data_IF_121871056762
#
_entry.id   IF_121871056762
#
_cell.length_a   1.000
_cell.length_b   1.000
_cell.length_c   1.000
_cell.angle_alpha   90.00
_cell.angle_beta   90.00
_cell.angle_gamma   90.00
#
_symmetry.space_group_name_H-M   'P 1'
#
loop_
_entity.id
_entity.type
_entity.pdbx_description
1 polymer ?
#
# COMPACT_ATOMS: atom_id res chain seq x y z
N UNK A 1 -9.33 -17.33 8.38
CA UNK A 1 -9.28 -15.84 8.81
C UNK A 1 -9.64 -14.62 7.64
N UNK A 2 -9.39 -13.87 8.29
CA UNK A 2 -9.70 -12.59 7.70
C UNK A 2 -9.64 -12.24 6.48
N UNK A 3 -10.78 -11.39 5.51
CA UNK A 3 -10.42 -10.93 4.41
C UNK A 3 -10.92 -9.49 4.24
N UNK A 4 -9.67 -8.86 3.77
CA UNK A 4 -9.90 -7.26 3.41
C UNK A 4 -11.41 -7.19 2.30
N UNK A 5 -12.28 -6.25 2.62
CA UNK A 5 -13.11 -5.23 1.35
C UNK A 5 -13.39 -4.45 0.65
N UNK A 6 -13.38 -4.65 -0.43
CA UNK A 6 -13.38 -3.45 -1.64
C UNK A 6 -13.21 -1.92 -0.72
N UNK A 7 -14.04 -1.52 -0.18
CA UNK A 7 -14.48 0.07 0.23
C UNK A 7 -13.49 0.11 1.45
N UNK A 8 -12.49 -1.07 2.22
CA UNK A 8 -11.60 -0.56 2.95
C UNK A 8 -10.32 -0.11 2.34
N UNK A 9 -10.13 -0.67 1.28
CA UNK A 9 -9.14 0.18 0.36
C UNK A 9 -8.95 1.51 0.75
N UNK A 10 -9.47 2.91 0.79
CA UNK A 10 -8.76 3.78 0.80
C UNK A 10 -8.21 3.99 2.33
N UNK A 11 -8.91 3.58 3.41
CA UNK A 11 -8.44 3.68 4.60
C UNK A 11 -6.94 2.50 4.66
N UNK A 12 -7.19 1.40 4.05
CA UNK A 12 -6.12 0.70 4.50
C UNK A 12 -4.68 1.48 3.78
N UNK A 13 -5.30 2.18 2.54
CA UNK A 13 -3.41 2.82 2.10
C UNK A 13 -3.24 3.96 2.95
N UNK A 14 -3.99 4.47 3.22
CA UNK A 14 -4.00 5.96 4.23
C UNK A 14 -3.57 5.37 5.59
N UNK A 15 -3.26 4.31 6.19
CA UNK A 15 -2.89 3.86 7.24
C UNK A 15 -1.62 3.10 7.18
N UNK A 16 -1.15 2.51 5.76
CA UNK A 16 -0.06 2.14 5.46
C UNK A 16 1.19 3.62 4.90
N UNK A 17 0.75 4.44 4.66
CA UNK A 17 1.08 5.72 3.96
C UNK A 17 1.44 6.47 5.54
N UNK A 18 0.36 6.34 6.34
CA UNK A 18 0.43 7.38 8.33
C UNK A 18 2.05 6.38 8.86
N UNK A 19 2.15 4.95 8.45
CA UNK A 19 3.49 4.57 9.08
C UNK A 19 4.83 5.30 8.43
N UNK A 20 4.94 6.27 7.34
CA UNK A 20 5.94 6.81 6.45
C UNK A 20 6.51 6.15 4.83
N UNK A 21 5.72 5.09 5.08
CA UNK A 21 6.25 4.35 4.10
C UNK A 21 5.22 5.10 2.89
N UNK A 22 6.05 4.84 1.33
CA UNK A 22 5.41 4.81 0.16
C UNK A 22 4.27 3.61 -0.06
N UNK A 23 3.37 3.85 -0.54
CA UNK A 23 2.86 2.60 -1.25
C UNK A 23 2.38 2.88 -2.79
N UNK A 24 2.97 2.47 -3.43
CA UNK A 24 2.66 3.17 -4.93
C UNK A 24 2.42 1.92 -5.89
N UNK A 25 1.67 1.87 -6.89
CA UNK A 25 1.25 1.35 -8.47
C UNK A 25 2.64 1.11 -9.00
N UNK A 26 2.83 -0.29 -9.64
CA UNK A 26 3.98 -0.18 -10.18
C UNK A 26 3.38 -0.26 -11.69
N UNK A 27 2.84 -0.07 -12.85
CA UNK A 27 2.10 -0.73 -14.10
C UNK A 27 0.92 -0.46 -13.48
N UNK A 28 0.69 -1.89 -14.01
CA UNK A 28 -0.89 -2.06 -13.87
C UNK A 28 -1.17 -3.59 -13.08
N UNK A 29 -0.02 -4.35 -12.66
CA UNK A 29 0.32 -5.57 -12.53
C UNK A 29 0.99 -5.52 -10.79
N UNK A 30 1.78 -4.47 -10.47
CA UNK A 30 2.14 -4.89 -8.87
C UNK A 30 1.83 -3.48 -8.70
N UNK A 31 1.84 -3.58 -7.12
CA UNK A 31 1.99 -2.26 -5.93
C UNK A 31 3.33 -2.73 -5.25
N UNK A 32 4.24 -1.67 -4.93
CA UNK A 32 4.96 -1.85 -3.50
C UNK A 32 5.05 -1.19 -2.46
N UNK A 33 5.13 -1.29 -1.65
CA UNK A 33 4.98 -1.01 0.10
C UNK A 33 6.68 -0.43 0.77
N UNK A 34 7.08 0.60 0.69
CA UNK A 34 7.95 0.54 1.58
C UNK A 34 8.91 2.11 1.28
N UNK A 35 9.92 2.03 1.56
CA UNK A 35 10.62 3.42 1.83
C UNK A 35 12.37 2.77 2.23
N UNK A 36 12.88 3.38 0.88
CA UNK A 36 14.52 3.09 0.42
C UNK A 36 15.55 3.31 1.84
N UNK A 37 15.20 4.33 2.16
CA UNK A 37 15.61 5.55 3.45
C UNK A 37 15.82 5.42 4.79
N UNK A 38 14.90 4.37 4.94
CA UNK A 38 14.85 4.01 6.26
C UNK A 38 16.58 3.28 6.60
N UNK A 39 16.71 3.86 7.81
CA UNK A 39 17.46 3.24 9.09
C UNK A 39 16.68 1.62 8.85
N UNK A 40 17.55 1.04 9.42
CA UNK A 40 17.77 -0.21 9.67
C UNK A 40 17.10 -0.45 11.67
N UNK A 41 17.01 0.75 12.45
CA UNK A 41 16.26 0.49 13.56
C UNK A 41 14.41 1.23 13.40
N UNK A 42 14.45 2.32 12.40
CA UNK A 42 13.73 2.48 11.35
C UNK A 42 12.54 1.66 10.91
N UNK A 43 13.20 0.60 10.17
CA UNK A 43 12.49 -0.51 9.43
C UNK A 43 11.95 -1.52 10.25
N UNK A 44 12.66 -1.98 11.48
CA UNK A 44 12.44 -2.47 12.01
C UNK A 44 10.75 -2.29 13.26
N UNK A 45 10.63 -0.59 13.49
CA UNK A 45 9.71 -0.41 13.94
C UNK A 45 8.09 -0.18 12.82
N UNK A 46 8.62 -0.20 11.58
CA UNK A 46 8.07 -0.21 10.37
C UNK A 46 7.20 -1.21 9.97
N UNK A 47 8.05 -2.45 10.18
CA UNK A 47 7.63 -3.17 9.79
C UNK A 47 6.55 -4.22 10.50
N UNK A 48 6.37 -3.75 12.11
CA UNK A 48 5.66 -4.05 13.17
C UNK A 48 4.62 -3.16 12.74
N UNK A 49 4.24 -2.18 12.40
CA UNK A 49 3.03 -1.23 11.89
C UNK A 49 2.32 -1.50 10.69
N UNK A 50 3.32 -2.09 10.09
CA UNK A 50 2.76 -2.61 8.64
C UNK A 50 1.80 -4.20 8.72
N UNK A 51 3.22 -5.26 10.12
CA UNK A 51 2.09 -6.56 10.24
C UNK A 51 1.29 -6.31 10.89
N UNK A 52 1.12 -5.36 12.18
CA UNK A 52 -0.15 -5.03 12.79
C UNK A 52 -1.51 -4.59 11.61
N UNK A 53 -1.11 -3.62 10.73
CA UNK A 53 -2.34 -3.60 9.00
C UNK A 53 -2.74 -4.67 8.62
N UNK A 54 -1.84 -5.61 8.54
CA UNK A 54 -1.62 -6.46 7.48
C UNK A 54 -2.69 -7.64 8.42
N UNK A 55 -2.21 -8.10 9.70
CA UNK A 55 -3.23 -8.45 10.92
C UNK A 55 -4.92 -8.12 10.53
N UNK A 56 -4.81 -6.71 10.88
CA UNK A 56 -6.01 -6.19 10.72
C UNK A 56 -7.05 -6.12 9.91
N UNK A 57 -6.13 -5.68 8.71
CA UNK A 57 -7.41 -5.59 7.58
C UNK A 57 -7.57 -7.08 6.46
N UNK A 58 -6.15 -8.21 7.26
CA UNK A 58 -6.56 -9.74 6.57
C UNK A 58 -5.66 -9.86 5.18
N UNK A 59 -5.87 -11.28 4.67
CA UNK A 59 -5.95 -11.49 3.33
C UNK A 59 -6.83 -9.78 2.34
N UNK A 60 -5.39 -9.67 1.59
CA UNK A 60 -5.97 -8.50 0.57
C UNK A 60 -5.51 -8.94 -1.20
N UNK A 61 -4.73 -9.92 -0.95
CA UNK A 61 -4.50 -10.60 -2.65
C UNK A 61 -5.63 -10.38 -3.74
N UNK A 62 -6.57 -11.30 -2.93
CA UNK A 62 -7.89 -11.02 -3.71
C UNK A 62 -8.40 -9.77 -4.23
N UNK A 63 -8.12 -8.96 -3.65
CA UNK A 63 -8.07 -6.76 -4.07
C UNK A 63 -6.97 -6.66 -4.87
N UNK A 64 -5.86 -7.05 -5.26
CA UNK A 64 -4.88 -6.65 -6.01
C UNK A 64 -5.07 -5.67 -6.52
N UNK A 65 -6.00 -5.91 -7.57
CA UNK A 65 -6.29 -4.82 -9.10
C UNK A 65 -6.95 -3.58 -8.52
N UNK A 66 -7.85 -4.27 -7.95
CA UNK A 66 -8.58 -2.53 -6.88
C UNK A 66 -7.67 -1.58 -5.74
N UNK A 67 -7.04 -2.42 -5.41
CA UNK A 67 -5.81 -1.35 -4.42
C UNK A 67 -4.99 -0.80 -5.95
N UNK A 68 -4.25 -1.53 -6.70
CA UNK A 68 -3.88 -1.26 -8.10
C UNK A 68 -4.81 0.01 -8.55
N UNK A 69 -5.97 -0.06 -8.93
CA UNK A 69 -6.85 0.91 -9.78
C UNK A 69 -6.89 2.37 -8.70
N UNK A 70 -7.18 1.74 -7.40
CA UNK A 70 -7.19 3.11 -6.33
C UNK A 70 -5.85 3.98 -6.41
N UNK A 71 -4.91 2.99 -6.26
CA UNK A 71 -3.44 4.16 -6.26
C UNK A 71 -3.15 4.85 -7.66
N UNK A 72 -4.16 4.36 -8.60
CA UNK A 72 -3.63 5.08 -9.98
C UNK A 72 -4.96 6.13 -9.93
N UNK A 73 -6.36 5.81 -9.74
CA UNK A 73 -6.85 7.09 -9.05
C UNK A 73 -6.50 8.23 -8.23
N UNK A 74 -6.00 8.33 -7.17
CA UNK A 74 -5.17 8.99 -6.71
C UNK A 74 -3.65 9.56 -7.35
N UNK A 75 -3.48 9.04 -8.32
CA UNK A 75 -1.83 9.72 -8.62
C UNK A 75 -0.92 9.04 -8.03
N UNK A 76 -1.18 8.05 -7.15
CA UNK A 76 -0.12 6.96 -6.64
C UNK A 76 0.63 6.02 -7.65
N UNK A 77 1.21 6.81 -8.78
CA UNK A 77 1.56 5.61 -9.57
C UNK A 77 2.91 5.56 -10.17
N UNK A 78 3.75 4.44 -10.26
CA UNK A 78 5.04 4.70 -10.93
C UNK A 78 4.59 3.77 -12.44
N UNK A 79 5.38 4.33 -13.69
CA UNK A 79 5.87 5.76 -13.79
C UNK A 79 4.89 6.40 -13.72
N UNK A 80 4.85 7.75 -13.14
CA UNK A 80 4.09 8.99 -13.22
C UNK A 80 2.88 8.51 -14.21
N UNK A 81 1.31 9.21 -14.42
CA UNK A 81 0.68 8.81 -15.40
C UNK A 81 1.47 9.94 -16.35
N UNK A 82 0.89 9.94 -17.76
CA UNK A 82 1.27 11.18 -18.40
C UNK A 82 0.49 11.67 -18.53
N UNK A 83 0.39 13.40 -17.89
CA UNK A 83 -0.77 14.53 -18.00
C UNK A 83 -0.58 14.79 -19.35
N UNK A 84 -1.76 14.36 -20.78
CA UNK A 84 -1.87 14.98 -21.81
C UNK A 84 -2.92 15.97 -21.26
#
# INVERSE_FOLDING_TARGET
MKSMRENQIPEFVREIIATGCDMRAVGDHHYLVGDSDLSEEAFDAVEKDLDRIWTEYGNHDHLKYQIIGYLHSIGRSYPPPVMH
#
